data_IF_656649347159
#
_entry.id   IF_656649347159
#
_cell.length_a   1.000
_cell.length_b   1.000
_cell.length_c   1.000
_cell.angle_alpha   90.00
_cell.angle_beta   90.00
_cell.angle_gamma   90.00
#
_symmetry.space_group_name_H-M   'P 1'
#
loop_
_entity.id
_entity.type
_entity.pdbx_description
1 polymer ?
#
# COMPACT_ATOMS: atom_id res chain seq x y z
N UNK A 1 0.63 -12.32 -7.21
CA UNK A 1 -0.08 -11.07 -7.71
C UNK A 1 -1.23 -10.94 -7.40
N UNK A 2 -1.68 -9.34 -6.94
CA UNK A 2 -2.73 -9.55 -6.43
C UNK A 2 -3.81 -8.93 -7.86
N UNK A 3 -4.59 -9.90 -8.45
CA UNK A 3 -5.34 -10.37 -9.32
C UNK A 3 -6.48 -8.89 -8.98
N UNK A 4 -7.03 -8.67 -7.71
CA UNK A 4 -8.20 -7.63 -8.05
C UNK A 4 -7.47 -6.14 -8.22
N UNK A 5 -6.32 -5.58 -8.14
CA UNK A 5 -5.67 -4.57 -8.27
C UNK A 5 -5.34 -4.76 -9.74
N UNK A 6 -5.17 -5.73 -10.40
CA UNK A 6 -4.97 -6.44 -11.75
C UNK A 6 -6.18 -5.80 -12.42
N UNK A 7 -6.90 -6.74 -12.15
CA UNK A 7 -8.42 -6.21 -12.82
C UNK A 7 -9.17 -4.79 -12.61
N UNK A 8 -8.73 -4.41 -11.43
CA UNK A 8 -9.58 -3.41 -11.56
C UNK A 8 -8.74 -2.24 -12.06
N UNK A 9 -7.71 -1.89 -12.39
CA UNK A 9 -6.79 -1.54 -13.41
C UNK A 9 -7.44 -1.31 -14.84
N UNK A 10 -7.53 -2.91 -15.24
CA UNK A 10 -8.03 -3.24 -16.47
C UNK A 10 -9.50 -2.66 -16.99
N UNK A 11 -10.08 -3.03 -15.96
CA UNK A 11 -11.04 -2.87 -16.01
C UNK A 11 -11.54 -1.47 -16.51
N UNK A 12 -10.88 -0.61 -15.59
CA UNK A 12 -11.18 0.77 -15.31
C UNK A 12 -10.19 1.55 -16.74
N UNK A 13 -9.53 1.24 -17.54
CA UNK A 13 -9.01 1.27 -18.56
C UNK A 13 -9.85 1.09 -19.56
N UNK A 14 -10.52 -0.11 -20.05
CA UNK A 14 -11.83 -0.46 -20.12
C UNK A 14 -12.96 0.05 -20.59
N UNK A 15 -13.32 0.54 -19.25
CA UNK A 15 -14.67 1.57 -19.10
C UNK A 15 -14.62 3.15 -19.88
N UNK A 16 -13.29 3.71 -19.62
CA UNK A 16 -12.81 4.68 -20.21
C UNK A 16 -12.62 4.72 -21.66
N UNK A 17 -11.69 4.25 -22.34
CA UNK A 17 -11.79 3.72 -23.71
C UNK A 17 -13.36 3.05 -24.19
N UNK A 18 -14.00 2.06 -23.96
CA UNK A 18 -15.59 1.69 -24.05
C UNK A 18 -16.27 2.99 -24.25
N UNK A 19 -15.95 3.83 -23.00
CA UNK A 19 -17.29 5.14 -23.21
C UNK A 19 -16.80 6.57 -24.53
N UNK A 20 -15.19 6.60 -24.47
CA UNK A 20 -15.02 6.71 -25.83
C UNK A 20 -15.36 6.70 -26.65
N UNK A 21 -15.31 5.30 -27.39
CA UNK A 21 -15.74 4.86 -28.23
C UNK A 21 -17.22 4.87 -28.60
N UNK A 22 -17.85 4.72 -27.36
CA UNK A 22 -19.51 4.53 -27.53
C UNK A 22 -20.25 5.92 -28.23
N UNK A 23 -19.19 6.97 -28.00
CA UNK A 23 -19.69 8.50 -28.09
C UNK A 23 -19.16 9.20 -29.52
N UNK A 24 -17.93 8.49 -29.52
CA UNK A 24 -17.44 9.06 -31.23
C UNK A 24 -16.92 7.98 -32.15
N UNK A 25 -16.97 6.64 -31.45
CA UNK A 25 -16.49 5.71 -32.51
C UNK A 25 -15.08 5.51 -31.79
N UNK A 26 -14.17 4.64 -32.73
CA UNK A 26 -12.88 4.61 -32.86
C UNK A 26 -11.36 5.68 -33.01
N UNK A 27 -12.09 6.48 -34.04
CA UNK A 27 -11.57 7.87 -34.28
C UNK A 27 -11.47 8.55 -33.02
N UNK A 28 -12.22 8.61 -32.19
CA UNK A 28 -12.57 9.45 -30.96
C UNK A 28 -11.71 9.41 -29.80
N UNK A 29 -11.18 8.43 -29.81
CA UNK A 29 -9.75 7.76 -29.19
C UNK A 29 -8.56 8.99 -29.39
N UNK A 30 -8.46 9.61 -30.47
CA UNK A 30 -7.10 10.21 -31.07
C UNK A 30 -7.49 11.49 -30.61
N UNK A 31 -8.61 12.24 -30.28
CA UNK A 31 -9.07 13.79 -29.71
C UNK A 31 -8.53 13.82 -28.49
N UNK A 32 -8.45 12.43 -27.71
CA UNK A 32 -7.35 12.82 -26.20
C UNK A 32 -6.14 12.47 -25.93
N UNK A 33 -5.40 11.88 -27.58
CA UNK A 33 -4.28 12.02 -27.18
C UNK A 33 -3.45 13.76 -27.72
N UNK A 34 -3.46 14.62 -26.88
CA UNK A 34 -2.45 15.80 -26.77
C UNK A 34 -1.45 15.97 -26.34
N UNK A 35 -0.33 15.95 -26.65
CA UNK A 35 0.94 16.16 -26.29
C UNK A 35 0.84 17.53 -25.69
N UNK A 36 0.83 18.55 -26.14
CA UNK A 36 0.27 20.02 -24.93
C UNK A 36 0.06 19.52 -23.64
N UNK A 37 -0.91 19.12 -23.43
CA UNK A 37 -1.79 18.73 -22.52
C UNK A 37 -1.59 17.88 -21.51
N UNK A 38 -0.62 17.04 -22.41
CA UNK A 38 0.68 15.59 -21.47
C UNK A 38 1.52 16.80 -20.93
N UNK A 39 2.11 17.19 -21.50
CA UNK A 39 3.46 18.15 -21.21
C UNK A 39 3.01 18.62 -20.25
N UNK A 40 1.84 19.99 -20.16
CA UNK A 40 1.49 20.68 -18.67
C UNK A 40 1.05 19.93 -17.96
N UNK A 41 -0.15 18.55 -17.77
CA UNK A 41 -0.71 18.17 -16.77
C UNK A 41 0.46 16.83 -16.10
N UNK A 42 0.93 16.04 -16.93
CA UNK A 42 1.88 14.93 -16.52
C UNK A 42 3.39 15.51 -16.11
N UNK A 43 3.66 16.31 -17.06
CA UNK A 43 5.32 17.06 -16.73
C UNK A 43 5.16 18.03 -15.36
N UNK A 44 3.96 18.57 -15.73
CA UNK A 44 3.60 19.84 -14.33
C UNK A 44 3.70 19.43 -13.08
N UNK A 45 2.55 18.14 -13.42
CA UNK A 45 2.34 17.63 -11.95
C UNK A 45 3.91 16.69 -11.64
N UNK A 46 4.60 15.93 -12.11
CA UNK A 46 5.72 15.27 -11.49
C UNK A 46 7.11 16.15 -11.58
N UNK A 47 7.16 17.61 -12.17
CA UNK A 47 7.95 18.26 -11.64
C UNK A 47 7.73 19.04 -10.08
N UNK A 48 6.60 19.07 -9.76
CA UNK A 48 6.04 19.59 -8.40
C UNK A 48 6.32 18.69 -7.45
N UNK A 49 6.12 17.10 -8.18
CA UNK A 49 6.75 16.14 -6.88
C UNK A 49 7.93 15.98 -6.36
N UNK A 50 8.80 16.30 -7.68
CA UNK A 50 9.97 16.19 -8.26
C UNK A 50 10.86 17.28 -6.86
N UNK A 51 9.83 18.57 -7.17
CA UNK A 51 10.43 19.86 -6.36
C UNK A 51 10.51 19.58 -4.95
N UNK A 52 9.25 18.76 -4.38
CA UNK A 52 8.56 18.17 -2.72
C UNK A 52 9.75 17.18 -2.30
N UNK A 53 10.48 16.16 -3.00
CA UNK A 53 11.18 15.35 -2.81
C UNK A 53 12.51 15.28 -2.96
N UNK A 54 13.69 14.33 -1.79
CA UNK A 54 14.64 14.32 -2.82
C UNK A 54 14.94 13.53 -3.94
N UNK A 55 15.69 13.42 -4.62
CA UNK A 55 15.66 12.46 -5.72
C UNK A 55 15.87 11.21 -5.57
N UNK A 56 16.63 10.93 -4.86
CA UNK A 56 16.32 9.55 -4.22
C UNK A 56 15.20 8.96 -3.84
N UNK A 57 14.18 9.57 -2.80
CA UNK A 57 12.70 9.66 -2.49
C UNK A 57 11.92 9.29 -4.27
N UNK A 58 12.27 10.71 -4.74
CA UNK A 58 11.37 10.73 -6.45
C UNK A 58 11.49 9.19 -6.89
N UNK A 59 12.64 8.66 -7.02
CA UNK A 59 13.11 7.48 -7.89
C UNK A 59 12.81 5.99 -7.05
N UNK A 60 12.31 6.44 -5.76
CA UNK A 60 12.01 5.06 -4.67
C UNK A 60 10.48 5.29 -5.11
N UNK A 61 9.81 6.72 -5.03
CA UNK A 61 8.09 7.07 -5.33
C UNK A 61 7.71 6.09 -7.25
N UNK A 62 8.44 6.40 -7.87
CA UNK A 62 8.41 5.76 -8.92
C UNK A 62 8.97 4.60 -9.10
N UNK A 63 9.46 3.77 -8.27
CA UNK A 63 10.48 2.24 -8.24
C UNK A 63 8.77 1.66 -7.47
N UNK A 64 8.02 2.28 -6.68
CA UNK A 64 6.77 1.55 -6.19
C UNK A 64 5.67 1.23 -6.61
N UNK A 65 5.86 2.18 -7.81
CA UNK A 65 4.55 1.55 -8.93
C UNK A 65 4.28 0.10 -8.97
N UNK A 66 5.26 -0.86 -8.76
CA UNK A 66 4.69 -2.40 -8.52
C UNK A 66 4.08 -2.74 -7.36
N UNK A 67 4.59 -1.84 -6.09
CA UNK A 67 3.90 -2.74 -4.98
C UNK A 67 2.65 -2.97 -4.82
N UNK A 68 1.65 -1.93 -5.17
CA UNK A 68 0.51 -2.59 -5.58
C UNK A 68 0.09 -3.87 -5.56
N UNK A 69 0.44 -4.51 -6.80
CA UNK A 69 0.61 -4.83 -7.36
C UNK A 69 1.33 -6.90 -7.22
N UNK A 70 2.14 -6.39 -5.96
CA UNK A 70 2.45 -7.66 -5.25
C UNK A 70 1.77 -7.91 -4.17
N UNK A 71 1.39 -9.15 -3.87
CA UNK A 71 0.55 -9.95 -3.28
C UNK A 71 1.60 -10.02 -1.94
N UNK A 72 1.20 -9.61 -0.76
CA UNK A 72 1.41 -10.24 0.33
C UNK A 72 0.52 -10.71 1.55
N UNK A 73 0.63 -11.93 0.97
CA UNK A 73 -0.17 -12.75 1.52
C UNK A 73 0.57 -13.54 2.41
N UNK A 74 0.37 -12.55 4.08
CA UNK A 74 0.85 -12.86 5.32
C UNK A 74 -0.54 -13.13 5.65
N UNK A 75 -0.87 -14.53 6.10
CA UNK A 75 -2.00 -14.70 6.77
C UNK A 75 -1.93 -14.24 8.29
N UNK A 76 -2.76 -13.80 9.18
CA UNK A 76 -2.36 -13.40 11.07
C UNK A 76 -2.86 -14.96 11.65
N UNK A 77 -3.18 -15.94 10.75
CA UNK A 77 -3.74 -16.78 11.50
C UNK A 77 -2.29 -17.98 11.46
N UNK A 78 -1.53 -18.20 10.17
CA UNK A 78 -0.54 -18.63 10.17
C UNK A 78 0.28 -18.26 11.04
N UNK A 79 0.46 -16.61 11.22
CA UNK A 79 1.44 -16.34 12.30
C UNK A 79 1.14 -16.64 13.52
N UNK A 80 -0.44 -16.81 14.22
CA UNK A 80 -0.72 -16.86 15.24
C UNK A 80 -0.02 -18.54 15.78
N UNK A 81 -0.57 -19.04 14.91
CA UNK A 81 -0.38 -20.79 14.70
C UNK A 81 1.32 -21.19 14.99
N UNK A 82 2.45 -20.50 14.39
CA UNK A 82 3.80 -20.74 14.16
C UNK A 82 4.04 -19.60 16.28
N UNK A 83 3.77 -18.90 16.20
CA UNK A 83 3.62 -18.75 17.63
C UNK A 83 3.11 -19.75 18.67
N UNK A 84 1.76 -19.83 18.58
CA UNK A 84 1.57 -21.35 19.64
C UNK A 84 2.61 -22.45 19.33
N UNK A 85 3.26 -22.48 18.32
CA UNK A 85 4.15 -23.54 18.07
C UNK A 85 5.20 -23.82 19.09
N UNK A 86 6.08 -22.18 18.51
CA UNK A 86 6.96 -21.92 19.51
C UNK A 86 6.83 -21.71 21.04
N UNK A 87 5.82 -21.25 21.63
CA UNK A 87 5.47 -21.45 22.54
C UNK A 87 4.95 -22.74 23.51
N UNK A 88 4.98 -23.64 22.84
CA UNK A 88 5.05 -24.77 23.03
C UNK A 88 6.25 -25.44 23.15
N UNK A 89 7.10 -25.24 22.04
CA UNK A 89 8.57 -25.73 22.23
C UNK A 89 9.13 -25.04 23.25
N UNK A 90 9.27 -23.71 23.11
CA UNK A 90 10.13 -23.57 24.46
C UNK A 90 9.47 -23.67 26.06
N UNK A 91 8.33 -24.24 26.37
CA UNK A 91 7.78 -24.88 27.22
C UNK A 91 8.26 -26.13 27.80
N UNK A 92 8.13 -26.98 26.70
CA UNK A 92 8.80 -28.24 26.80
C UNK A 92 10.74 -28.52 26.88
N UNK A 93 10.83 -27.68 25.94
CA UNK A 93 12.22 -27.73 26.01
C UNK A 93 13.21 -26.36 26.09
N UNK A 94 12.54 -25.55 26.22
CA UNK A 94 13.02 -24.14 27.60
C UNK A 94 13.53 -23.27 26.32
N UNK A 95 13.79 -21.76 27.13
CA UNK A 95 13.69 -20.63 25.74
C UNK A 95 15.02 -21.34 24.57
N UNK A 96 15.89 -21.72 25.13
CA UNK A 96 17.17 -22.51 24.30
C UNK A 96 16.97 -23.00 22.93
N UNK A 97 16.05 -23.52 23.40
CA UNK A 97 15.23 -24.59 22.00
C UNK A 97 14.67 -23.83 20.63
N UNK A 98 14.30 -22.39 21.10
CA UNK A 98 13.66 -21.55 20.07
C UNK A 98 14.91 -20.92 19.29
N UNK A 99 16.08 -20.81 19.50
CA UNK A 99 17.15 -20.66 18.32
C UNK A 99 16.93 -21.53 17.31
N UNK A 100 16.92 -23.00 17.17
CA UNK A 100 16.71 -23.88 16.24
C UNK A 100 15.55 -24.30 15.62
N UNK A 101 14.01 -23.12 15.80
CA UNK A 101 13.16 -23.13 15.70
C UNK A 101 13.15 -21.98 14.44
N UNK A 102 14.36 -21.06 15.32
CA UNK A 102 13.99 -19.63 14.47
C UNK A 102 15.03 -19.53 13.01
N UNK A 103 15.76 -20.95 12.77
CA UNK A 103 16.43 -21.45 11.95
C UNK A 103 15.85 -21.85 10.62
N UNK A 104 14.52 -21.93 10.52
CA UNK A 104 13.08 -22.17 9.87
C UNK A 104 12.15 -21.53 9.26
N UNK A 105 12.40 -20.31 10.29
CA UNK A 105 11.43 -19.12 9.94
C UNK A 105 12.05 -18.26 9.08
N UNK A 106 11.12 -17.86 7.95
CA UNK A 106 11.39 -16.73 6.39
C UNK A 106 11.43 -15.43 7.38
N UNK A 107 10.51 -14.78 8.08
CA UNK A 107 9.93 -14.12 8.80
C UNK A 107 11.42 -13.41 9.54
N UNK A 108 12.33 -12.55 9.13
CA UNK A 108 13.63 -11.87 9.87
C UNK A 108 12.85 -11.16 10.87
N UNK A 109 11.66 -10.35 11.18
CA UNK A 109 11.13 -9.65 12.26
C UNK A 109 10.94 -10.67 13.23
N UNK A 110 9.99 -11.62 13.21
CA UNK A 110 10.13 -12.50 14.28
C UNK A 110 11.37 -13.89 14.61
N UNK A 111 12.13 -13.81 13.71
CA UNK A 111 13.70 -14.46 13.99
C UNK A 111 14.23 -13.28 14.56
N UNK A 112 14.90 -12.40 14.76
CA UNK A 112 15.38 -10.85 15.29
C UNK A 112 14.81 -11.20 16.83
N UNK A 113 13.19 -11.13 16.89
CA UNK A 113 12.72 -11.12 18.22
C UNK A 113 13.23 -12.17 18.69
N UNK A 114 12.57 -13.58 18.43
CA UNK A 114 13.08 -14.96 18.74
C UNK A 114 14.84 -15.03 19.32
N UNK A 115 15.80 -14.42 18.80
CA UNK A 115 17.25 -14.14 19.26
C UNK A 115 17.19 -13.45 20.64
N UNK A 116 16.45 -12.64 20.54
CA UNK A 116 16.71 -11.20 21.52
C UNK A 116 16.01 -12.06 23.30
N UNK A 117 15.23 -12.74 22.64
CA UNK A 117 14.29 -13.95 24.04
C UNK A 117 15.65 -14.76 24.51
N UNK A 118 16.08 -15.57 23.18
CA UNK A 118 16.57 -16.58 23.60
C UNK A 118 18.33 -15.99 24.31
N UNK A 119 18.94 -15.01 24.30
CA UNK A 119 20.00 -13.94 24.64
C UNK A 119 19.28 -13.56 26.03
N UNK A 120 18.67 -13.53 26.24
CA UNK A 120 18.10 -13.46 27.67
C UNK A 120 17.62 -12.32 27.75
N UNK A 121 17.16 -11.05 26.88
CA UNK A 121 17.26 -9.70 26.61
C UNK A 121 15.88 -9.31 27.30
N UNK A 122 16.03 -8.10 28.45
CA UNK A 122 14.83 -7.83 29.27
C UNK A 122 13.87 -7.68 28.41
N UNK A 123 12.23 -7.61 28.84
CA UNK A 123 11.04 -7.86 27.91
C UNK A 123 10.52 -6.23 27.80
N UNK A 124 11.12 -5.71 28.45
CA UNK A 124 10.52 -4.09 28.13
C UNK A 124 11.82 -3.91 27.31
N UNK A 125 13.08 -4.11 27.27
CA UNK A 125 14.03 -3.85 25.98
C UNK A 125 13.67 -4.53 24.80
N UNK A 126 13.21 -6.01 24.47
CA UNK A 126 12.73 -6.98 23.46
C UNK A 126 11.66 -6.02 23.02
N UNK A 127 10.78 -5.57 23.54
CA UNK A 127 9.32 -4.53 23.51
C UNK A 127 10.29 -3.59 22.66
N UNK A 128 10.88 -2.64 23.22
CA UNK A 128 11.63 -1.17 22.75
C UNK A 128 11.88 -1.28 21.20
N UNK A 129 12.70 -2.52 21.46
CA UNK A 129 14.05 -2.75 19.83
C UNK A 129 12.66 -3.07 19.11
N UNK A 130 11.73 -3.90 19.18
CA UNK A 130 11.27 -4.47 18.27
C UNK A 130 10.06 -3.75 17.89
N UNK A 131 9.66 -2.69 18.62
CA UNK A 131 8.98 -1.17 18.15
C UNK A 131 9.47 -0.26 17.93
N UNK A 132 11.13 -0.26 17.72
CA UNK A 132 11.10 1.04 16.99
C UNK A 132 11.64 0.62 15.59
N UNK A 133 12.01 -1.10 15.25
CA UNK A 133 11.76 -1.44 14.05
C UNK A 133 10.67 -1.47 13.64
N UNK A 134 9.84 -1.41 13.71
CA UNK A 134 8.10 -1.59 13.32
C UNK A 134 7.96 -0.01 12.99
N UNK A 135 8.00 0.83 14.03
CA UNK A 135 7.89 2.49 13.67
C UNK A 135 8.92 2.90 12.47
N UNK A 136 10.02 2.42 12.40
CA UNK A 136 11.26 2.96 11.13
C UNK A 136 11.00 2.43 9.86
N UNK A 137 9.93 0.65 9.60
CA UNK A 137 9.58 0.40 8.86
C UNK A 137 8.28 1.28 8.03
N UNK A 138 7.56 1.61 9.32
CA UNK A 138 6.27 2.57 8.79
C UNK A 138 5.97 3.92 8.45
N UNK A 139 8.00 4.43 8.57
CA UNK A 139 7.76 5.56 8.39
C UNK A 139 8.87 5.79 6.99
N UNK A 140 9.18 4.49 6.58
CA UNK A 140 9.37 4.08 5.60
C UNK A 140 8.11 4.03 4.30
N UNK A 141 7.25 3.46 4.89
CA UNK A 141 6.56 2.83 3.95
C UNK A 141 5.12 4.36 3.79
N UNK A 142 5.33 5.49 4.82
CA UNK A 142 4.75 6.50 4.70
C UNK A 142 4.92 7.75 4.24
N UNK A 143 6.21 7.37 3.56
CA UNK A 143 7.17 8.43 2.59
C UNK A 143 6.58 8.08 1.15
N UNK A 144 6.33 6.32 1.06
CA UNK A 144 6.00 5.62 -0.58
C UNK A 144 4.98 6.32 -0.35
N UNK A 145 3.61 6.36 0.43
CA UNK A 145 2.81 6.25 0.78
C UNK A 145 1.93 8.19 -0.10
N UNK A 146 2.84 9.14 1.05
CA UNK A 146 2.94 10.48 0.67
C UNK A 146 2.82 10.46 -0.60
N UNK A 147 4.28 9.99 -1.21
CA UNK A 147 4.43 10.30 -2.92
C UNK A 147 3.16 10.54 -3.48
N UNK A 148 2.54 8.84 -3.69
CA UNK A 148 1.39 8.75 -4.59
C UNK A 148 0.17 9.46 -4.04
N UNK A 149 -0.16 10.20 -2.98
CA UNK A 149 -0.87 11.16 -2.08
C UNK A 149 -0.60 12.49 -2.66
N UNK A 150 0.65 13.14 -2.67
CA UNK A 150 0.89 14.17 -2.99
C UNK A 150 1.03 14.36 -4.72
N UNK A 151 1.08 12.97 -5.33
CA UNK A 151 1.10 13.09 -7.16
C UNK A 151 -0.45 13.74 -7.38
N UNK A 152 -1.30 12.61 -6.46
CA UNK A 152 -3.02 12.44 -6.79
C UNK A 152 -3.44 14.01 -6.83
N UNK A 153 -2.81 14.81 -5.54
CA UNK A 153 -3.08 16.48 -5.26
C UNK A 153 -2.45 17.34 -6.36
N UNK A 154 -1.39 16.66 -7.03
CA UNK A 154 -1.26 17.70 -8.08
C UNK A 154 -1.67 17.13 -9.13
N UNK A 155 -1.99 16.46 -9.76
CA UNK A 155 -2.44 16.29 -11.24
C UNK A 155 -4.06 16.83 -11.66
N UNK A 156 -5.28 17.31 -10.82
CA UNK A 156 -5.99 18.12 -10.97
C UNK A 156 -5.94 19.76 -10.71
N UNK A 157 -4.39 19.98 -9.78
CA UNK A 157 -3.82 21.30 -9.75
C UNK A 157 -3.23 21.89 -11.01
N UNK A 158 -2.52 21.31 -11.68
CA UNK A 158 -2.03 21.09 -13.07
C UNK A 158 -2.67 20.91 -14.33
N UNK A 159 -4.16 20.26 -14.18
CA UNK A 159 -5.15 19.99 -15.13
C UNK A 159 -6.04 21.37 -14.81
N UNK A 160 -5.91 22.16 -14.21
CA UNK A 160 -6.50 23.41 -13.76
C UNK A 160 -5.83 24.68 -14.50
N UNK A 161 -4.65 24.89 -14.40
CA UNK A 161 -3.28 25.20 -15.07
C UNK A 161 -3.34 24.77 -16.67
N UNK A 162 -3.73 24.39 -16.71
CA UNK A 162 -3.73 23.58 -18.42
C UNK A 162 -5.22 24.37 -18.83
N UNK A 163 -6.31 24.21 -18.22
CA UNK A 163 -7.10 24.84 -18.80
C UNK A 163 -7.26 26.06 -18.69
N UNK A 164 -6.92 26.63 -17.76
CA UNK A 164 -6.34 28.07 -18.08
C UNK A 164 -5.68 29.04 -18.98
N UNK A 165 -4.54 28.09 -19.29
CA UNK A 165 -3.71 28.04 -20.54
C UNK A 165 -4.05 28.55 -21.67
N UNK A 166 -5.41 26.77 -22.08
CA UNK A 166 -6.48 26.93 -23.01
C UNK A 166 -7.27 28.18 -23.27
N UNK A 167 -7.97 28.30 -22.30
CA UNK A 167 -8.95 29.53 -22.73
C UNK A 167 -8.03 30.80 -22.60
N UNK A 168 -6.69 31.32 -21.80
CA UNK A 168 -6.87 32.62 -22.23
C UNK A 168 -6.07 32.60 -23.76
N UNK A 169 -5.59 31.50 -24.09
CA UNK A 169 -5.19 31.31 -25.77
C UNK A 169 -6.39 31.67 -26.49
N UNK A 170 -7.76 30.81 -26.34
CA UNK A 170 -8.29 30.48 -27.31
C UNK A 170 -9.20 32.17 -26.94
N UNK A 171 -9.08 32.99 -25.63
CA UNK A 171 -9.52 34.57 -25.48
C UNK A 171 -8.77 35.66 -26.28
N UNK A 172 -7.23 35.50 -26.36
CA UNK A 172 -6.61 36.06 -27.06
C UNK A 172 -6.63 36.04 -28.62
N UNK A 173 -7.45 35.33 -29.44
CA UNK A 173 -7.51 34.92 -30.47
C UNK A 173 -8.58 34.61 -31.21
N UNK A 174 -9.52 34.99 -30.29
CA UNK A 174 -10.73 35.13 -30.84
C UNK A 174 -11.68 35.31 -32.23
N UNK A 175 -10.78 36.25 -32.36
CA UNK A 175 -11.09 36.75 -34.20
C UNK A 175 -10.89 35.73 -35.30
N UNK A 176 -9.70 34.43 -34.59
CA UNK A 176 -9.60 33.90 -35.40
C UNK A 176 -10.35 31.97 -35.03
N UNK A 177 -11.69 31.94 -35.78
CA UNK A 177 -12.10 31.01 -35.16
C UNK A 177 -11.64 29.55 -35.61
N UNK A 178 -10.38 29.33 -36.13
CA UNK A 178 -9.86 28.54 -36.20
C UNK A 178 -9.22 27.45 -35.30
N UNK A 179 -8.72 28.54 -34.22
CA UNK A 179 -7.73 28.50 -33.54
C UNK A 179 -9.06 28.10 -31.74
N UNK A 180 -9.86 28.46 -31.90
CA UNK A 180 -10.64 28.20 -30.95
C UNK A 180 -11.37 26.42 -30.28
N UNK A 181 -11.35 25.84 -31.70
CA UNK A 181 -11.72 24.49 -30.87
C UNK A 181 -10.35 23.81 -30.12
N UNK A 182 -8.92 24.03 -31.02
CA UNK A 182 -8.11 23.66 -30.43
C UNK A 182 -7.40 23.93 -29.29
N UNK A 183 -7.56 25.44 -28.67
CA UNK A 183 -7.14 25.80 -27.90
C UNK A 183 -8.12 25.10 -26.06
N UNK A 184 -9.64 24.84 -26.36
CA UNK A 184 -10.95 24.42 -25.98
C UNK A 184 -10.12 22.44 -25.32
N UNK A 185 -9.72 22.23 -26.57
CA UNK A 185 -9.39 20.81 -25.97
C UNK A 185 -8.66 20.62 -25.21
N UNK A 186 -7.29 21.30 -25.78
CA UNK A 186 -6.17 21.46 -24.31
C UNK A 186 -6.82 21.57 -22.97
N UNK A 187 -7.80 22.65 -22.89
CA UNK A 187 -8.08 22.78 -21.41
C UNK A 187 -8.59 22.08 -20.92
N UNK A 188 -9.77 21.24 -21.76
CA UNK A 188 -10.64 19.87 -21.52
C UNK A 188 -9.75 18.98 -21.32
N UNK A 189 -8.84 18.47 -21.99
CA UNK A 189 -8.17 17.79 -21.88
C UNK A 189 -7.16 17.28 -20.87
N UNK A 190 -6.51 19.00 -20.27
CA UNK A 190 -5.89 18.74 -19.33
C UNK A 190 -6.70 18.34 -18.22
N UNK A 191 -7.55 18.78 -17.86
CA UNK A 191 -8.36 18.50 -16.42
C UNK A 191 -8.92 17.43 -16.74
N UNK A 192 -8.85 16.54 -17.85
CA UNK A 192 -9.17 15.03 -17.90
C UNK A 192 -7.94 14.19 -17.61
N UNK A 193 -6.77 14.14 -17.60
CA UNK A 193 -5.54 13.80 -17.44
C UNK A 193 -5.16 14.07 -15.95
N UNK A 194 -5.80 15.27 -15.50
CA UNK A 194 -5.34 15.26 -14.13
C UNK A 194 -6.13 14.51 -13.28
N UNK A 195 -7.58 14.51 -13.84
CA UNK A 195 -8.55 13.42 -12.90
C UNK A 195 -8.18 12.30 -13.26
N UNK A 196 -7.79 11.52 -14.30
CA UNK A 196 -7.43 9.97 -14.63
C UNK A 196 -5.99 9.56 -13.28
N UNK A 197 -4.90 10.88 -13.25
CA UNK A 197 -3.91 10.58 -12.53
C UNK A 197 -4.42 11.01 -11.38
N UNK A 198 -5.21 11.66 -10.48
CA UNK A 198 -5.95 11.41 -9.13
C UNK A 198 -6.65 10.47 -8.85
N UNK A 199 -7.81 9.95 -9.68
CA UNK A 199 -8.90 9.05 -9.30
C UNK A 199 -8.61 7.79 -9.51
N UNK A 200 -7.80 7.65 -10.87
CA UNK A 200 -7.14 6.14 -11.08
C UNK A 200 -6.27 5.55 -10.75
N UNK A 201 -4.96 6.29 -10.99
CA UNK A 201 -3.75 6.03 -10.60
C UNK A 201 -3.22 5.61 -9.40
N UNK A 202 -3.33 7.58 -8.54
CA UNK A 202 -2.91 7.37 -7.37
C UNK A 202 -3.49 7.56 -6.32
N UNK A 203 -4.99 7.67 -6.15
CA UNK A 203 -5.60 7.06 -4.52
C UNK A 203 -6.07 5.92 -4.83
N UNK A 204 -6.10 5.09 -5.78
CA UNK A 204 -6.59 3.53 -5.43
C UNK A 204 -5.08 3.19 -5.47
N UNK A 205 -3.98 3.53 -5.66
CA UNK A 205 -2.37 3.40 -5.16
C UNK A 205 -2.04 3.39 -3.65
N UNK A 206 -2.22 4.71 -3.13
CA UNK A 206 -2.16 5.16 -2.07
C UNK A 206 -2.96 4.08 -1.28
N UNK A 207 -4.23 4.13 -1.40
CA UNK A 207 -4.95 3.23 -0.43
C UNK A 207 -4.50 1.57 0.00
N UNK A 208 -4.54 1.50 -1.48
CA UNK A 208 -3.94 0.10 -1.20
C UNK A 208 -2.08 -0.37 -0.41
N UNK A 209 -1.42 0.98 -0.91
CA UNK A 209 -0.04 0.44 0.34
C UNK A 209 -0.63 0.93 1.52
N UNK A 210 -1.31 1.83 2.24
CA UNK A 210 -1.91 2.03 3.33
C UNK A 210 -2.26 0.97 3.80
N UNK A 211 -3.28 0.40 3.31
CA UNK A 211 -4.74 -1.03 3.74
C UNK A 211 -3.12 -2.45 4.15
N UNK A 212 -1.59 -2.50 3.08
CA UNK A 212 -0.78 -3.06 3.18
C UNK A 212 -0.12 -2.74 4.35
N UNK A 213 0.18 -1.92 4.88
CA UNK A 213 1.11 -1.11 5.83
C UNK A 213 0.03 -1.26 7.10
N UNK A 214 -0.83 -1.16 7.18
CA UNK A 214 -2.40 -1.92 8.47
C UNK A 214 -1.68 -3.21 9.27
N UNK A 215 -1.92 -3.73 7.56
CA UNK A 215 -2.04 -5.19 7.73
C UNK A 215 0.10 -5.90 8.33
N UNK A 216 0.40 -4.92 7.57
CA UNK A 216 1.99 -5.65 8.23
C UNK A 216 2.17 -4.96 9.53
N UNK A 217 1.92 -3.83 10.05
CA UNK A 217 2.16 -3.36 11.31
C UNK A 217 1.38 -4.19 12.26
N UNK A 218 -0.19 -4.22 12.11
CA UNK A 218 -0.82 -5.70 13.05
C UNK A 218 -0.40 -6.73 13.15
N UNK A 219 0.18 -7.79 12.20
CA UNK A 219 0.97 -8.45 12.32
C UNK A 219 2.47 -8.26 12.85
N UNK A 220 3.11 -7.32 13.17
CA UNK A 220 4.29 -7.24 13.65
C UNK A 220 3.69 -6.96 15.15
N UNK A 221 3.03 -6.01 15.66
CA UNK A 221 1.95 -6.28 17.01
C UNK A 221 1.99 -7.24 17.47
N UNK A 222 1.45 -8.34 16.86
CA UNK A 222 0.87 -9.66 16.94
C UNK A 222 1.98 -10.34 17.36
N UNK A 223 3.08 -10.46 16.38
CA UNK A 223 4.15 -10.55 16.48
C UNK A 223 5.31 -10.72 18.00
N UNK A 224 5.13 -9.11 18.08
CA UNK A 224 5.79 -8.43 19.61
C UNK A 224 4.78 -9.09 21.11
N UNK A 225 3.52 -9.34 21.07
CA UNK A 225 2.52 -9.38 22.17
C UNK A 225 3.11 -11.09 21.94
N UNK A 226 3.18 -11.83 21.28
CA UNK A 226 3.30 -13.26 21.55
C UNK A 226 4.84 -14.07 21.78
N UNK A 227 5.70 -13.19 21.55
CA UNK A 227 6.90 -13.29 21.89
C UNK A 227 7.14 -12.95 23.53
N UNK A 228 6.66 -11.78 24.05
CA UNK A 228 6.84 -11.40 25.11
C UNK A 228 6.02 -12.48 25.70
N UNK A 229 4.76 -13.10 25.56
CA UNK A 229 4.00 -13.62 26.38
C UNK A 229 4.76 -15.13 26.33
N UNK A 230 5.54 -15.81 25.27
CA UNK A 230 6.57 -16.85 25.62
C UNK A 230 7.64 -16.57 26.49
N UNK A 231 8.38 -15.39 26.32
CA UNK A 231 9.27 -14.94 27.11
C UNK A 231 9.00 -15.23 28.95
N UNK A 232 7.55 -14.42 28.94
CA UNK A 232 6.96 -14.93 30.24
C UNK A 232 6.00 -16.07 31.29
N UNK A 233 6.76 -16.83 30.05
CA UNK A 233 6.48 -18.65 30.34
C UNK A 233 4.24 -18.49 30.14
N UNK A 234 3.59 -17.82 29.94
CA UNK A 234 2.27 -17.92 29.94
C UNK A 234 1.85 -19.08 28.76
N UNK A 235 0.84 -19.48 29.44
CA UNK A 235 0.02 -20.81 28.79
C UNK A 235 -0.04 -20.82 27.43
N UNK A 236 0.47 -21.33 26.39
CA UNK A 236 -0.04 -21.40 24.75
C UNK A 236 -1.64 -21.71 24.57
N UNK A 237 -2.50 -21.61 25.38
CA UNK A 237 -4.13 -21.44 25.49
C UNK A 237 -4.45 -19.83 25.47
N UNK A 238 -3.91 -19.71 26.73
CA UNK A 238 -3.84 -18.33 26.86
C UNK A 238 -3.44 -16.61 25.81
N UNK A 239 -1.87 -18.07 25.53
CA UNK A 239 -1.22 -17.03 24.00
C UNK A 239 -1.99 -16.92 23.10
N UNK A 240 -2.81 -18.03 23.11
CA UNK A 240 -3.68 -17.88 21.59
C UNK A 240 -5.05 -17.27 21.80
N UNK A 241 -5.88 -17.48 22.58
CA UNK A 241 -6.68 -16.36 22.90
C UNK A 241 -6.45 -15.12 22.99
N UNK A 242 -5.21 -14.67 23.76
CA UNK A 242 -4.68 -13.36 23.56
C UNK A 242 -4.59 -12.74 21.67
N UNK A 243 -4.02 -13.47 20.99
CA UNK A 243 -3.64 -13.10 19.49
C UNK A 243 -4.51 -13.08 18.84
N UNK A 244 -5.70 -14.38 19.18
CA UNK A 244 -7.09 -13.82 18.49
C UNK A 244 -7.58 -12.77 18.82
N UNK A 245 -7.76 -12.43 19.73
CA UNK A 245 -8.48 -11.08 19.83
C UNK A 245 -7.76 -9.81 19.07
N UNK A 246 -6.89 -10.29 17.93
CA UNK A 246 -5.88 -8.99 16.75
C UNK A 246 -7.17 -9.83 15.40
N UNK A 247 -7.69 -10.59 15.24
CA UNK A 247 -8.34 -11.26 14.30
C UNK A 247 -10.01 -10.32 14.48
N UNK A 248 -10.26 -10.15 13.12
CA UNK A 248 -11.63 -9.93 12.87
C UNK A 248 -12.67 -11.25 13.47
N UNK A 249 -14.11 -11.33 13.97
CA UNK A 249 -14.55 -12.10 14.66
C UNK A 249 -14.68 -13.52 13.48
N UNK A 250 -14.84 -13.52 12.31
CA UNK A 250 -15.05 -14.59 11.69
C UNK A 250 -13.92 -15.42 11.42
N UNK A 251 -12.91 -14.59 11.40
CA UNK A 251 -11.56 -15.44 11.67
C UNK A 251 -11.15 -16.05 12.36
N UNK A 252 -11.55 -15.53 13.69
CA UNK A 252 -11.43 -16.18 14.91
C UNK A 252 -12.01 -17.94 15.07
N UNK A 253 -13.32 -18.16 14.16
CA UNK A 253 -14.00 -19.31 14.71
C UNK A 253 -13.13 -20.15 13.57
N UNK A 254 -12.54 -19.23 12.84
CA UNK A 254 -12.01 -21.00 11.62
C UNK A 254 -10.64 -21.55 12.21
N UNK A 255 -9.98 -20.82 13.31
CA UNK A 255 -9.10 -21.05 14.04
C UNK A 255 -9.18 -21.46 15.28
N UNK A 256 -10.51 -21.71 15.61
CA UNK A 256 -10.91 -22.48 17.01
C UNK A 256 -10.35 -24.13 16.05
N UNK A 257 -10.41 -24.64 16.64
CA UNK A 257 -10.28 -26.46 16.60
C UNK A 257 -11.92 -26.72 16.64
N UNK A 258 -12.21 -27.16 15.77
CA UNK A 258 -13.75 -27.62 15.07
C UNK A 258 -14.16 -28.63 16.46
N UNK A 259 -15.40 -28.07 17.43
CA UNK A 259 -15.99 -28.76 18.40
C UNK A 259 -15.40 -30.30 18.60
N UNK A 260 -14.93 -30.47 19.57
CA UNK A 260 -14.27 -31.68 19.88
C UNK A 260 -15.99 -32.06 20.52
N UNK A 261 -16.69 -32.55 19.64
CA UNK A 261 -18.05 -33.41 19.86
C UNK A 261 -18.44 -33.50 21.29
N UNK A 262 -19.58 -33.14 21.56
CA UNK A 262 -20.43 -33.88 22.68
C UNK A 262 -20.13 -35.50 22.80
N UNK A 263 -19.93 -36.34 23.79
CA UNK A 263 -20.20 -37.12 24.56
C UNK A 263 -20.32 -37.28 25.72
#
# INVERSE_FOLDING_TARGET
>A
MDIASLLGVILGIGMVLFGIIQNGGVPALFNFLDPPSAIITIGGSLSAVLCSNKLSGFIAGIKSFALPFKEKSVDPGETINKIIELSNVSRKEGLLALEEAAGSIDDEFLKKGIMLVVDGTDAELVRGILETDMLSMEERHKKTISFWEFWGEQGPAWGMIGTLIGLINMLKNLEDSSTIGPNMAVALVTTFYGSLIANWLCAPFANKLKANNELELTLKTLIIEGLLSIQAGENPRVIEEKLKSFLAPDKREALSPEGGGEE
#
